data_IF_792571140754
#
_entry.id   IF_792571140754
#
_cell.length_a   1.000
_cell.length_b   1.000
_cell.length_c   1.000
_cell.angle_alpha   90.00
_cell.angle_beta   90.00
_cell.angle_gamma   90.00
#
_symmetry.space_group_name_H-M   'P 1'
#
loop_
_entity.id
_entity.type
_entity.pdbx_description
1 polymer ?
#
# COMPACT_ATOMS: atom_id res chain seq x y z
N UNK A 1 -14.33 -6.07 -18.40
CA UNK A 1 -13.23 -4.51 -18.55
C UNK A 1 -12.05 -4.85 -18.66
N UNK A 2 -11.00 -4.12 -19.83
CA UNK A 2 -9.85 -4.90 -20.60
C UNK A 2 -8.76 -4.81 -19.14
N UNK A 3 -8.82 -3.73 -17.79
CA UNK A 3 -7.88 -3.31 -16.98
C UNK A 3 -8.54 -4.04 -15.60
N UNK A 4 -9.62 -4.32 -15.72
CA UNK A 4 -9.99 -4.33 -13.88
C UNK A 4 -9.58 -5.42 -13.34
N UNK A 5 -9.38 -5.22 -11.92
CA UNK A 5 -9.67 -6.41 -11.72
C UNK A 5 -10.62 -6.37 -10.04
N UNK A 6 -11.06 -7.60 -9.64
CA UNK A 6 -11.87 -7.68 -8.07
C UNK A 6 -11.05 -7.87 -7.31
N UNK A 7 -10.96 -6.85 -6.21
CA UNK A 7 -9.84 -6.87 -4.77
C UNK A 7 -11.27 -7.04 -3.60
N UNK A 8 -11.38 -8.37 -3.20
CA UNK A 8 -11.72 -8.69 -1.98
C UNK A 8 -13.71 -8.10 -2.61
N UNK A 9 -14.40 -8.19 -3.49
CA UNK A 9 -15.35 -7.63 -3.89
C UNK A 9 -15.60 -6.86 -4.49
N UNK A 10 -14.47 -5.61 -4.17
CA UNK A 10 -14.26 -4.49 -4.95
C UNK A 10 -13.43 -4.07 -6.13
N UNK A 11 -14.82 -3.50 -6.49
CA UNK A 11 -13.83 -3.35 -8.36
C UNK A 11 -13.23 -2.40 -8.67
N UNK A 12 -12.02 -2.71 -9.04
CA UNK A 12 -10.76 -1.68 -9.43
C UNK A 12 -10.92 -1.38 -10.70
N UNK A 13 -10.78 -0.34 -11.46
CA UNK A 13 -11.03 -0.17 -12.95
C UNK A 13 -10.08 1.30 -13.47
N UNK A 14 -8.85 1.52 -13.81
CA UNK A 14 -8.45 0.13 -14.29
C UNK A 14 -7.72 -0.09 -12.47
N UNK A 15 -7.36 -1.83 -12.87
CA UNK A 15 -6.24 -2.59 -11.29
C UNK A 15 -5.38 -1.75 -11.01
N UNK A 16 -5.23 -0.43 -11.14
CA UNK A 16 -4.08 0.80 -10.34
C UNK A 16 -4.60 1.24 -9.54
N UNK A 17 -3.91 1.45 -8.09
CA UNK A 17 -4.57 2.61 -7.19
C UNK A 17 -3.23 3.74 -6.47
N UNK A 18 -3.41 4.56 -5.74
CA UNK A 18 -2.45 5.14 -5.03
C UNK A 18 -1.69 4.15 -3.87
N UNK A 19 -0.61 4.17 -3.47
CA UNK A 19 -0.21 3.96 -2.39
C UNK A 19 -0.39 4.44 -1.32
N UNK A 20 -1.08 4.28 0.14
CA UNK A 20 -1.28 5.02 1.21
C UNK A 20 -0.01 6.30 1.59
N UNK A 21 -0.49 7.00 1.74
CA UNK A 21 0.31 8.19 2.65
C UNK A 21 0.73 9.32 1.38
N UNK A 22 0.49 8.93 0.11
CA UNK A 22 1.31 9.92 -0.78
C UNK A 22 0.07 11.46 -0.84
N UNK A 23 -0.79 10.90 -0.82
CA UNK A 23 -2.25 12.07 -1.07
C UNK A 23 -2.76 12.19 0.50
N UNK A 24 -2.44 13.38 0.74
CA UNK A 24 -2.49 13.37 2.10
C UNK A 24 -3.46 14.28 2.72
N UNK A 25 -4.27 14.82 1.73
CA UNK A 25 -4.94 16.34 1.89
C UNK A 25 -6.79 15.92 1.58
N UNK A 26 -7.90 16.32 2.12
CA UNK A 26 -8.79 15.77 1.60
C UNK A 26 -9.17 16.61 0.70
N UNK A 27 -8.82 17.75 -0.10
CA UNK A 27 -9.10 18.79 -1.34
C UNK A 27 -8.29 18.05 -1.76
N UNK A 28 -7.15 17.40 -2.06
CA UNK A 28 -6.00 17.09 -3.08
C UNK A 28 -7.41 15.63 -3.25
N UNK A 29 -7.31 14.75 -2.48
CA UNK A 29 -8.39 13.64 -2.93
C UNK A 29 -9.67 13.87 -3.27
N UNK A 30 -10.14 15.01 -3.52
CA UNK A 30 -11.44 15.44 -4.42
C UNK A 30 -11.16 15.52 -5.45
N UNK A 31 -10.33 15.90 -5.63
CA UNK A 31 -9.63 16.34 -7.39
C UNK A 31 -8.87 15.14 -8.01
N UNK A 32 -8.85 14.29 -7.00
CA UNK A 32 -7.93 12.97 -8.08
C UNK A 32 -9.05 12.30 -7.94
N UNK A 33 -10.00 12.03 -7.40
CA UNK A 33 -11.34 11.00 -7.22
C UNK A 33 -11.81 10.96 -9.48
N UNK A 34 -11.51 12.35 -10.24
CA UNK A 34 -11.52 12.05 -11.47
C UNK A 34 -10.56 11.44 -12.64
N UNK A 35 -9.38 10.91 -11.85
CA UNK A 35 -8.13 10.50 -12.41
C UNK A 35 -8.30 8.90 -13.30
N UNK A 36 -7.35 8.47 -13.69
CA UNK A 36 -7.57 7.04 -14.19
C UNK A 36 -6.56 6.07 -13.25
N UNK A 37 -7.41 6.28 -11.68
CA UNK A 37 -7.40 4.98 -10.79
C UNK A 37 -8.44 4.22 -10.24
N UNK A 38 -8.50 3.58 -10.31
CA UNK A 38 -9.61 2.41 -10.19
C UNK A 38 -9.79 2.23 -8.71
N UNK A 39 -9.08 2.60 -7.45
CA UNK A 39 -9.63 2.95 -6.22
C UNK A 39 -7.93 3.95 -5.62
N UNK A 40 -8.97 4.51 -3.85
CA UNK A 40 -8.30 5.05 -3.38
C UNK A 40 -7.40 4.43 -2.37
N UNK A 41 -6.12 4.96 -2.02
CA UNK A 41 -5.94 4.70 0.00
C UNK A 41 -5.63 6.09 0.23
N UNK A 42 -6.31 6.42 1.41
CA UNK A 42 -5.82 7.18 2.51
C UNK A 42 -4.82 7.29 3.10
N UNK A 43 -4.11 8.38 3.54
CA UNK A 43 -2.85 8.37 4.47
C UNK A 43 -3.63 7.95 5.81
N UNK A 44 -2.48 6.85 6.33
CA UNK A 44 -2.93 5.95 7.52
C UNK A 44 -2.99 7.04 8.52
N UNK A 45 -4.32 6.92 9.64
CA UNK A 45 -4.54 7.09 10.76
C UNK A 45 -4.55 6.31 11.89
N UNK A 46 -4.71 6.55 13.35
CA UNK A 46 -4.85 6.16 14.62
C UNK A 46 -5.38 6.28 15.35
N UNK A 47 -6.14 6.17 16.26
CA UNK A 47 -6.86 6.31 16.96
C UNK A 47 -7.16 7.46 17.75
N UNK A 48 -6.24 7.75 18.66
CA UNK A 48 -5.32 8.76 19.37
C UNK A 48 -4.93 9.88 18.81
N UNK A 49 -4.01 10.25 17.07
CA UNK A 49 -3.46 10.04 16.56
C UNK A 49 -1.93 10.39 16.70
N UNK A 50 -1.04 11.25 16.09
CA UNK A 50 0.65 10.90 16.20
C UNK A 50 1.11 12.01 15.77
N UNK A 51 2.24 12.47 16.41
CA UNK A 51 3.40 13.26 15.55
C UNK A 51 4.28 12.12 14.56
N UNK A 52 4.77 13.09 13.96
CA UNK A 52 6.16 12.54 13.10
C UNK A 52 7.23 12.82 13.40
N UNK A 53 8.69 12.13 12.61
CA UNK A 53 9.80 12.96 13.32
C UNK A 53 9.71 14.35 12.18
N UNK A 54 11.07 15.24 13.18
CA UNK A 54 11.58 16.26 12.68
C UNK A 54 11.86 16.20 11.35
N UNK A 55 11.66 17.34 10.77
CA UNK A 55 12.37 17.55 9.26
C UNK A 55 13.48 18.06 9.25
N UNK A 56 14.42 17.42 8.30
CA UNK A 56 14.00 17.20 7.15
C UNK A 56 13.76 15.59 7.11
N UNK A 57 12.22 15.07 6.21
CA UNK A 57 11.70 13.74 6.63
C UNK A 57 11.87 12.76 5.47
N UNK A 58 12.59 13.68 4.05
CA UNK A 58 12.40 13.25 3.02
C UNK A 58 13.39 13.65 2.47
N UNK A 59 13.72 12.65 1.16
CA UNK A 59 15.44 13.37 0.16
C UNK A 59 15.19 12.29 -0.84
N UNK A 60 15.50 12.68 -1.93
CA UNK A 60 16.34 11.72 -3.09
C UNK A 60 17.64 11.25 -2.93
N UNK A 61 17.97 9.86 -2.47
CA UNK A 61 19.36 9.79 -2.86
C UNK A 61 20.25 9.18 -3.76
N UNK A 62 19.29 8.91 -5.00
CA UNK A 62 20.09 8.87 -6.67
C UNK A 62 18.73 8.99 -7.24
N UNK A 63 19.19 8.78 -8.60
CA UNK A 63 18.18 8.78 -10.10
C UNK A 63 16.92 8.11 -9.38
N UNK A 64 17.03 7.09 -8.72
CA UNK A 64 15.84 5.90 -9.16
C UNK A 64 15.59 5.55 -7.36
N UNK A 65 16.23 6.03 -6.43
CA UNK A 65 15.52 5.94 -5.19
C UNK A 65 15.60 7.27 -4.28
N UNK A 66 14.62 6.93 -3.49
CA UNK A 66 13.97 8.12 -1.77
C UNK A 66 13.95 7.43 -1.16
N UNK A 67 14.44 8.07 0.08
CA UNK A 67 14.46 7.79 1.31
C UNK A 67 13.92 8.87 2.38
N UNK A 68 12.86 8.51 3.14
CA UNK A 68 11.98 8.76 4.09
C UNK A 68 11.71 8.57 5.51
N UNK A 69 11.88 9.57 6.50
CA UNK A 69 11.55 9.47 7.81
C UNK A 69 10.16 9.92 8.05
N UNK A 70 8.88 9.86 7.34
CA UNK A 70 7.52 10.26 7.96
C UNK A 70 7.42 9.95 8.95
N UNK A 71 7.02 8.83 9.64
CA UNK A 71 6.46 8.41 11.33
C UNK A 71 5.26 8.13 11.18
N UNK A 72 4.38 8.12 10.46
CA UNK A 72 2.89 8.06 10.32
C UNK A 72 2.29 9.09 10.86
N UNK A 73 2.56 10.59 11.00
CA UNK A 73 1.74 11.82 11.42
C UNK A 73 0.29 12.21 11.13
N UNK A 74 -0.65 12.02 12.18
CA UNK A 74 -2.10 12.22 11.91
C UNK A 74 -3.00 12.80 12.97
N UNK A 75 -3.76 13.45 12.21
CA UNK A 75 -4.39 14.14 13.82
C UNK A 75 -5.53 12.87 14.49
N UNK A 76 -5.44 11.93 14.68
CA UNK A 76 -6.51 10.99 15.16
C UNK A 76 -7.55 10.04 14.25
N UNK A 77 -8.86 9.43 15.05
CA UNK A 77 -9.89 9.09 13.84
C UNK A 77 -10.91 10.16 13.98
N UNK A 78 -10.89 10.85 14.97
CA UNK A 78 -12.48 11.90 14.92
C UNK A 78 -11.88 12.90 13.63
N UNK A 79 -10.78 13.13 13.41
CA UNK A 79 -10.30 14.05 12.59
C UNK A 79 -9.92 13.46 11.29
N UNK A 80 -9.78 11.95 11.24
CA UNK A 80 -10.00 11.33 10.35
C UNK A 80 -11.49 11.12 9.78
N UNK A 81 -12.49 11.17 10.74
CA UNK A 81 -14.13 10.89 10.25
C UNK A 81 -14.50 12.43 9.33
N UNK A 82 -13.90 13.30 10.10
CA UNK A 82 -14.15 14.72 9.39
C UNK A 82 -14.07 14.77 8.04
N UNK A 83 -12.75 14.27 7.85
CA UNK A 83 -12.15 14.68 6.44
C UNK A 83 -12.76 13.59 5.52
N UNK A 84 -13.07 11.94 5.98
CA UNK A 84 -13.90 11.14 5.35
C UNK A 84 -15.18 11.73 4.89
N UNK A 85 -16.26 12.14 5.60
CA UNK A 85 -17.47 12.68 5.73
C UNK A 85 -17.67 14.00 4.72
N UNK A 86 -16.92 14.53 4.50
CA UNK A 86 -16.33 15.69 3.11
C UNK A 86 -15.70 14.74 1.72
N UNK A 87 -14.93 13.94 2.03
CA UNK A 87 -14.45 13.39 0.89
C UNK A 87 -15.21 11.94 0.43
N UNK A 88 -15.71 11.37 1.45
CA UNK A 88 -16.49 9.98 0.41
C UNK A 88 -17.74 10.32 -0.40
N UNK A 89 -18.06 11.05 -0.01
CA UNK A 89 -19.64 11.28 -1.04
C UNK A 89 -19.32 11.70 -2.73
N UNK A 90 -17.74 11.92 -2.49
CA UNK A 90 -17.13 12.42 -4.31
C UNK A 90 -16.90 10.85 -4.70
N UNK A 91 -16.85 10.02 -4.18
CA UNK A 91 -15.90 8.98 -4.57
C UNK A 91 -17.51 7.88 -4.75
N UNK A 92 -18.60 7.54 -3.87
CA UNK A 92 -19.66 6.76 -3.76
C UNK A 92 -20.50 6.99 -5.23
N UNK A 93 -20.69 8.18 -5.82
CA UNK A 93 -21.27 8.52 -6.99
C UNK A 93 -20.67 8.04 -8.17
N UNK A 94 -18.96 8.17 -8.30
CA UNK A 94 -18.34 7.41 -9.41
C UNK A 94 -18.06 5.84 -9.45
N UNK A 95 -18.44 5.05 -8.46
CA UNK A 95 -18.35 4.04 -8.63
C UNK A 95 -16.38 3.50 -8.33
N UNK A 96 -15.65 4.20 -7.45
CA UNK A 96 -14.75 4.23 -7.22
C UNK A 96 -14.19 3.44 -5.57
N UNK A 97 -13.69 2.95 -5.18
CA UNK A 97 -13.27 2.97 -3.90
C UNK A 97 -12.67 2.97 -2.87
N UNK A 98 -13.24 3.87 -2.17
CA UNK A 98 -12.47 4.75 -1.02
C UNK A 98 -11.69 4.00 -0.28
N UNK A 99 -10.50 3.07 0.50
CA UNK A 99 -9.62 2.53 1.15
C UNK A 99 -9.46 3.10 2.39
N UNK A 100 -9.89 2.90 3.77
CA UNK A 100 -9.04 3.48 4.64
C UNK A 100 -7.83 3.22 5.21
N UNK A 101 -6.88 3.42 5.45
CA UNK A 101 -5.36 2.83 5.85
C UNK A 101 -5.63 3.46 7.40
N UNK A 102 -5.25 2.55 8.32
CA UNK A 102 -5.20 2.52 9.71
C UNK A 102 -3.85 1.57 10.46
N UNK A 103 -3.66 2.08 11.12
CA UNK A 103 -2.13 1.39 12.19
C UNK A 103 -2.98 1.61 13.42
N UNK A 104 -2.19 1.21 14.73
CA UNK A 104 -2.75 1.30 15.95
C UNK A 104 -1.48 0.40 17.02
N UNK A 105 -1.69 0.86 18.25
CA UNK A 105 -0.43 -0.23 18.99
C UNK A 105 -1.19 -0.90 19.85
N UNK A 106 -2.36 -1.13 19.40
CA UNK A 106 -3.29 -2.04 20.47
C UNK A 106 -4.53 -2.38 19.11
N UNK A 107 -5.35 -3.19 19.76
CA UNK A 107 -6.30 -4.43 18.71
C UNK A 107 -7.70 -3.17 19.32
N UNK A 108 -7.85 -2.85 20.30
CA UNK A 108 -8.86 -1.94 21.14
C UNK A 108 -9.02 -0.70 20.39
N UNK A 109 -7.61 -0.12 20.14
CA UNK A 109 -7.85 0.97 19.50
C UNK A 109 -8.28 0.97 18.07
N UNK A 110 -7.46 0.14 17.26
CA UNK A 110 -7.91 -0.44 15.88
C UNK A 110 -9.13 -0.39 15.74
N UNK A 111 -10.00 -1.24 16.85
CA UNK A 111 -11.47 -1.41 16.60
C UNK A 111 -12.44 0.00 16.68
N UNK A 112 -11.84 0.61 17.38
CA UNK A 112 -12.30 1.93 17.88
C UNK A 112 -12.37 2.75 16.60
N UNK A 113 -11.26 2.98 15.86
CA UNK A 113 -11.10 3.57 15.00
C UNK A 113 -11.64 3.05 13.41
N UNK A 114 -11.76 1.68 13.55
CA UNK A 114 -12.61 0.32 12.50
C UNK A 114 -13.97 0.94 12.68
N UNK A 115 -15.06 1.07 13.62
CA UNK A 115 -16.21 1.01 14.02
C UNK A 115 -16.74 2.85 14.04
N UNK A 116 -15.71 4.07 14.21
CA UNK A 116 -15.93 5.39 13.89
C UNK A 116 -15.90 5.27 12.38
N UNK A 117 -15.12 4.68 11.60
CA UNK A 117 -14.99 5.09 10.23
C UNK A 117 -15.52 4.13 9.20
N UNK A 118 -16.62 3.46 9.68
CA UNK A 118 -17.17 2.47 8.79
C UNK A 118 -17.85 2.73 7.55
N UNK A 119 -18.79 4.22 8.28
CA UNK A 119 -19.30 4.33 7.00
C UNK A 119 -19.25 5.15 5.86
N UNK A 120 -17.75 5.50 5.86
CA UNK A 120 -17.59 6.53 5.08
C UNK A 120 -16.38 5.94 4.32
N UNK A 121 -16.25 4.60 4.39
CA UNK A 121 -15.19 3.70 3.31
C UNK A 121 -15.80 2.81 2.90
N UNK A 122 -14.96 2.01 1.81
CA UNK A 122 -15.56 0.84 1.09
C UNK A 122 -14.65 -0.19 1.72
N UNK A 123 -13.59 -0.16 2.13
CA UNK A 123 -12.61 -1.00 2.82
C UNK A 123 -11.93 -0.08 3.62
N UNK A 124 -11.27 -1.30 4.69
CA UNK A 124 -9.55 -0.89 5.69
C UNK A 124 -8.37 -1.28 5.30
N UNK A 125 -7.64 -0.86 4.72
CA UNK A 125 -6.09 -1.22 5.16
C UNK A 125 -5.37 -1.29 6.27
N UNK A 126 -4.62 -1.94 6.69
CA UNK A 126 -4.34 -2.32 8.47
C UNK A 126 -3.02 -2.11 7.77
N UNK A 127 -2.37 -0.97 7.64
CA UNK A 127 -0.65 -0.86 7.62
C UNK A 127 0.24 -1.74 8.81
N UNK A 128 0.22 -2.88 8.68
CA UNK A 128 1.40 -3.23 9.67
C UNK A 128 2.79 -3.50 9.35
N UNK A 129 3.02 -2.20 8.43
CA UNK A 129 4.56 -2.76 7.78
C UNK A 129 5.16 -1.35 7.58
N UNK A 130 4.83 0.01 8.38
CA UNK A 130 5.70 1.15 8.35
C UNK A 130 7.31 0.79 9.32
N UNK A 131 7.74 0.74 8.41
CA UNK A 131 9.46 0.96 8.65
C UNK A 131 9.77 1.61 9.81
N UNK A 132 9.60 2.80 9.99
CA UNK A 132 9.59 4.24 10.45
C UNK A 132 9.01 4.77 11.60
N UNK A 133 9.92 4.09 12.93
CA UNK A 133 8.96 3.69 14.15
C UNK A 133 9.97 4.47 15.02
N UNK A 134 9.47 5.54 15.81
CA UNK A 134 10.38 5.57 17.15
C UNK A 134 10.56 4.77 17.96
N UNK A 135 11.90 5.02 18.88
CA UNK A 135 12.01 4.18 20.16
C UNK A 135 11.06 3.63 20.77
N UNK A 136 11.10 2.41 21.21
CA UNK A 136 9.87 1.34 21.59
C UNK A 136 8.51 1.45 21.19
N UNK A 137 8.63 1.77 20.20
CA UNK A 137 6.83 2.04 19.45
C UNK A 137 6.54 0.40 19.11
N UNK A 138 5.31 -0.02 19.46
CA UNK A 138 4.76 -1.16 18.89
C UNK A 138 4.04 -1.40 17.93
N UNK A 139 4.30 -0.65 16.46
CA UNK A 139 3.00 -0.34 15.59
C UNK A 139 4.00 -1.11 13.94
N UNK A 140 3.27 -0.90 13.51
CA UNK A 140 3.43 -1.29 11.83
C UNK A 140 4.57 -2.23 11.77
N UNK A 141 5.82 -2.12 11.53
CA UNK A 141 6.72 -3.26 10.94
C UNK A 141 6.62 -4.31 12.07
N UNK A 142 7.00 -3.70 13.49
CA UNK A 142 6.79 -4.87 14.80
C UNK A 142 5.73 -5.46 14.90
N UNK A 143 4.50 -5.43 14.47
CA UNK A 143 3.69 -5.97 14.05
C UNK A 143 3.93 -7.19 13.07
N UNK A 144 3.71 -6.57 12.16
CA UNK A 144 3.99 -7.06 11.06
C UNK A 144 5.07 -7.93 10.73
N UNK A 145 6.22 -8.19 11.61
CA UNK A 145 6.71 -9.38 11.58
C UNK A 145 6.78 -10.76 12.34
N UNK A 146 5.49 -10.67 13.10
CA UNK A 146 5.18 -11.59 14.05
C UNK A 146 3.92 -12.16 13.40
N UNK A 147 4.28 -13.48 12.91
CA UNK A 147 2.53 -14.10 12.61
C UNK A 147 1.46 -14.07 14.03
N UNK A 148 1.57 -14.30 14.87
CA UNK A 148 0.59 -13.99 15.89
C UNK A 148 0.15 -12.70 16.13
N UNK A 149 1.43 -11.68 15.96
CA UNK A 149 0.33 -9.94 16.12
C UNK A 149 -0.66 -10.00 15.32
N UNK A 150 0.23 -10.32 13.81
CA UNK A 150 -0.42 -10.18 12.73
C UNK A 150 -2.10 -10.73 12.68
N UNK A 151 -2.36 -12.01 13.21
CA UNK A 151 -3.76 -13.08 13.30
C UNK A 151 -4.22 -11.92 14.27
N UNK A 152 -3.54 -11.68 15.34
CA UNK A 152 -4.47 -10.74 16.50
C UNK A 152 -4.88 -9.61 15.73
N UNK A 153 -4.59 -8.71 15.30
CA UNK A 153 -5.13 -7.49 14.18
C UNK A 153 -5.92 -7.64 13.36
N UNK A 154 -6.07 -8.81 12.62
CA UNK A 154 -6.85 -9.35 11.37
C UNK A 154 -8.16 -9.71 12.39
N UNK A 155 -8.24 -10.64 13.16
CA UNK A 155 -9.28 -11.10 13.62
C UNK A 155 -10.19 -9.74 14.17
N UNK A 156 -8.91 -8.57 14.73
CA UNK A 156 -10.04 -7.78 15.30
C UNK A 156 -10.66 -6.58 14.57
N UNK A 157 -10.13 -6.59 13.66
CA UNK A 157 -10.58 -6.18 12.68
C UNK A 157 -11.98 -6.64 11.69
N UNK A 158 -11.45 -7.85 11.65
CA UNK A 158 -12.88 -8.90 11.18
C UNK A 158 -13.91 -8.52 12.10
N UNK A 159 -13.84 -8.82 13.30
CA UNK A 159 -14.80 -8.64 14.50
C UNK A 159 -15.50 -7.06 14.29
N UNK A 160 -14.84 -6.15 13.86
CA UNK A 160 -15.57 -4.70 13.80
C UNK A 160 -16.02 -4.49 12.61
N UNK A 161 -16.17 -5.20 11.35
CA UNK A 161 -16.69 -4.63 10.30
C UNK A 161 -17.16 -5.68 9.33
N UNK A 162 -17.55 -5.57 8.50
CA UNK A 162 -18.00 -6.75 7.27
C UNK A 162 -17.29 -6.13 5.76
N UNK A 163 -16.33 -5.25 6.67
CA UNK A 163 -16.34 -4.94 4.82
C UNK A 163 -14.69 -5.37 4.78
N UNK A 164 -14.39 -5.10 3.63
CA UNK A 164 -12.80 -6.30 3.10
C UNK A 164 -11.67 -5.46 3.70
N UNK A 165 -10.87 -6.29 4.61
CA UNK A 165 -10.01 -5.66 5.52
C UNK A 165 -8.71 -6.24 4.44
N UNK A 166 -7.71 -5.46 4.32
CA UNK A 166 -6.52 -5.22 2.92
C UNK A 166 -5.26 -5.59 4.24
N UNK A 167 -4.25 -6.28 3.98
CA UNK A 167 -3.53 -6.12 5.41
C UNK A 167 -2.28 -5.96 4.38
N UNK A 168 -1.70 -4.87 5.25
CA UNK A 168 -0.27 -4.32 4.40
C UNK A 168 1.00 -5.01 4.78
N UNK A 169 1.73 -5.80 3.84
CA UNK A 169 3.00 -6.25 4.99
C UNK A 169 4.50 -5.33 3.87
N UNK A 170 5.28 -5.75 4.61
CA UNK A 170 6.93 -5.21 4.09
C UNK A 170 7.56 -6.39 3.90
N UNK A 171 8.33 -5.81 2.80
CA UNK A 171 9.33 -6.96 2.13
C UNK A 171 10.26 -7.23 3.21
N UNK A 172 10.86 -6.68 4.36
CA UNK A 172 11.14 -6.74 5.78
C UNK A 172 11.67 -8.05 5.99
N UNK A 173 10.46 -8.76 5.99
CA UNK A 173 10.57 -10.15 6.31
C UNK A 173 11.07 -11.10 5.28
N UNK A 174 10.99 -11.11 4.11
CA UNK A 174 11.03 -11.55 2.95
C UNK A 174 12.67 -11.49 2.63
N UNK A 175 13.34 -10.02 2.66
CA UNK A 175 15.11 -9.77 2.81
C UNK A 175 15.71 -10.60 3.37
N UNK A 176 15.01 -10.56 4.70
CA UNK A 176 15.91 -11.42 5.93
C UNK A 176 15.42 -13.38 5.59
N UNK A 177 14.72 -13.71 5.20
CA UNK A 177 14.25 -14.73 5.44
C UNK A 177 12.73 -15.23 4.91
N UNK A 178 12.88 -15.84 3.36
CA UNK A 178 12.11 -16.21 2.51
C UNK A 178 10.48 -16.90 3.57
N UNK A 179 10.86 -17.69 4.20
CA UNK A 179 9.89 -18.36 4.82
C UNK A 179 8.91 -17.81 6.09
N UNK A 180 9.93 -16.32 6.10
CA UNK A 180 9.24 -15.72 7.64
C UNK A 180 7.58 -14.64 6.51
N UNK A 181 7.67 -14.31 5.27
CA UNK A 181 6.74 -13.82 4.67
C UNK A 181 6.35 -14.70 4.41
N UNK A 182 6.29 -15.84 3.70
CA UNK A 182 5.05 -17.05 3.61
C UNK A 182 4.45 -17.18 5.18
N UNK A 183 4.73 -17.01 6.18
CA UNK A 183 4.62 -17.33 7.34
C UNK A 183 3.22 -16.35 7.38
N UNK A 184 3.75 -14.99 7.81
CA UNK A 184 3.19 -13.87 8.14
C UNK A 184 2.18 -13.92 6.98
N UNK A 185 2.07 -14.09 5.80
CA UNK A 185 0.87 -14.16 4.28
C UNK A 185 -0.32 -15.38 5.33
N UNK A 186 -0.25 -16.13 5.42
CA UNK A 186 -0.85 -17.36 5.41
C UNK A 186 -1.23 -17.16 6.75
N UNK A 187 -0.92 -16.72 7.95
CA UNK A 187 -1.57 -16.01 9.00
C UNK A 187 -2.43 -14.59 8.88
N UNK A 188 -2.22 -13.97 8.04
CA UNK A 188 -3.11 -12.93 7.50
C UNK A 188 -4.56 -13.70 6.89
N UNK A 189 -4.03 -14.46 6.67
CA UNK A 189 -5.10 -15.59 5.03
C UNK A 189 -5.86 -16.11 6.14
N UNK A 190 -5.15 -17.15 6.90
CA UNK A 190 -5.91 -17.53 8.45
C UNK A 190 -6.63 -17.19 8.97
N UNK A 191 -6.92 -15.65 9.08
CA UNK A 191 -7.36 -14.67 10.47
C UNK A 191 -8.21 -14.33 9.20
N UNK A 192 -8.90 -14.28 8.09
CA UNK A 192 -9.62 -13.91 7.56
C UNK A 192 -9.52 -12.57 6.59
N UNK A 193 -7.97 -12.21 6.56
CA UNK A 193 -7.85 -11.09 5.30
C UNK A 193 -8.40 -11.33 4.27
N UNK A 194 -9.20 -9.95 3.76
CA UNK A 194 -10.13 -10.52 2.25
C UNK A 194 -8.57 -10.19 0.99
N UNK A 195 -7.39 -8.99 1.28
CA UNK A 195 -6.36 -9.28 0.16
C UNK A 195 -5.12 -8.74 0.93
N UNK A 196 -4.09 -9.52 0.87
CA UNK A 196 -2.68 -8.72 0.81
C UNK A 196 -2.54 -7.58 0.26
N UNK A 197 -1.72 -6.39 0.38
CA UNK A 197 -0.63 -5.41 0.10
C UNK A 197 0.67 -6.06 0.35
N UNK A 198 1.18 -5.75 -0.98
CA UNK A 198 3.49 -5.75 -0.65
C UNK A 198 4.23 -4.89 -2.01
N UNK A 199 4.48 -4.14 -1.49
CA UNK A 199 5.49 -3.90 0.05
C UNK A 199 4.99 -2.36 0.15
N UNK A 200 5.78 -2.11 1.30
CA UNK A 200 5.90 -1.02 2.12
C UNK A 200 7.12 -0.56 1.45
N UNK A 201 7.78 0.66 1.96
CA UNK A 201 9.33 1.03 2.06
C UNK A 201 10.04 0.43 2.44
N UNK A 202 11.51 0.17 2.21
CA UNK A 202 12.36 -0.68 2.94
C UNK A 202 13.13 -0.13 3.69
N UNK A 203 13.73 -0.56 4.91
CA UNK A 203 13.68 0.34 5.80
C UNK A 203 15.41 0.64 6.08
N UNK A 204 16.18 1.07 6.69
CA UNK A 204 17.72 1.31 6.76
C UNK A 204 18.22 1.97 6.04
N UNK A 205 17.58 2.62 4.95
CA UNK A 205 18.77 3.65 4.00
C UNK A 205 19.02 5.21 5.04
N UNK A 206 20.10 5.65 4.64
CA UNK A 206 21.46 6.81 4.73
C UNK A 206 21.42 7.59 3.91
N UNK A 207 21.24 8.81 3.83
CA UNK A 207 22.21 10.01 2.90
C UNK A 207 22.80 10.72 3.90
N UNK A 208 24.21 11.19 3.36
CA UNK A 208 25.00 11.78 4.16
C UNK A 208 25.29 13.46 3.07
N UNK A 209 25.24 14.22 3.73
CA UNK A 209 25.69 15.54 3.38
C UNK A 209 26.88 15.84 3.73
N UNK A 210 27.95 15.67 2.79
CA UNK A 210 29.46 15.52 2.78
C UNK A 210 29.85 16.68 3.37
N UNK A 211 29.50 18.19 2.91
CA UNK A 211 29.58 19.39 3.28
C UNK A 211 28.96 19.49 4.72
N UNK A 212 27.95 19.47 5.41
CA UNK A 212 27.32 19.42 6.30
C UNK A 212 27.87 18.53 7.85
N UNK A 213 28.61 17.47 6.88
CA UNK A 213 29.21 16.08 7.62
C UNK A 213 28.35 15.56 8.49
N UNK A 214 27.04 15.49 8.17
CA UNK A 214 25.54 14.59 9.04
C UNK A 214 24.74 14.06 8.14
N UNK A 215 24.08 13.28 8.73
CA UNK A 215 22.57 12.47 7.70
C UNK A 215 21.44 13.95 7.24
N UNK A 216 21.04 13.53 6.44
CA UNK A 216 20.37 14.56 5.56
C UNK A 216 19.15 14.70 6.36
N UNK A 217 18.48 13.15 6.80
CA UNK A 217 17.23 13.05 7.63
C UNK A 217 17.41 13.71 8.99
N UNK A 218 16.55 13.96 9.69
CA UNK A 218 16.73 14.50 11.10
C UNK A 218 16.90 13.10 11.73
N UNK A 219 15.30 11.95 11.56
CA UNK A 219 15.83 10.84 11.99
C UNK A 219 16.94 9.84 11.90
N UNK A 220 18.06 10.81 10.93
CA UNK A 220 19.33 9.64 10.55
C UNK A 220 18.84 8.73 9.37
N UNK A 221 18.07 7.82 9.76
CA UNK A 221 17.68 6.81 8.90
C UNK A 221 16.24 6.99 8.45
N UNK A 222 16.35 6.28 7.17
CA UNK A 222 14.91 6.31 6.20
C UNK A 222 14.71 5.23 5.74
N UNK A 223 13.36 5.25 5.08
CA UNK A 223 12.81 4.10 3.92
C UNK A 223 12.73 4.06 3.33
N UNK A 224 13.59 3.33 1.81
CA UNK A 224 13.99 3.38 0.75
C UNK A 224 12.55 2.83 -0.26
N UNK A 225 12.21 4.04 -0.97
CA UNK A 225 11.22 3.91 -2.18
C UNK A 225 11.43 4.00 -3.58
N UNK A 226 11.01 4.16 -4.63
CA UNK A 226 11.33 4.08 -5.99
C UNK A 226 11.66 3.16 -6.45
N UNK A 227 12.26 2.72 -7.91
CA UNK A 227 12.78 1.84 -9.12
C UNK A 227 13.71 1.08 -8.26
N UNK A 228 14.81 1.58 -7.58
CA UNK A 228 15.64 0.56 -6.79
C UNK A 228 14.67 -0.60 -5.81
N UNK A 229 13.51 -0.40 -5.28
CA UNK A 229 12.96 -1.27 -4.35
C UNK A 229 11.90 -2.72 -5.29
N UNK A 230 12.02 -2.28 -6.52
CA UNK A 230 11.01 -2.71 -7.63
C UNK A 230 11.56 -4.76 -7.56
N UNK A 231 12.63 -4.87 -7.43
CA UNK A 231 13.19 -6.65 -7.31
C UNK A 231 12.52 -7.26 -6.16
N UNK A 232 12.50 -6.15 -5.02
CA UNK A 232 12.52 -7.33 -3.16
C UNK A 232 10.16 -6.70 -3.29
N UNK A 233 9.70 -5.99 -4.04
CA UNK A 233 8.49 -5.83 -4.27
C UNK A 233 8.37 -7.38 -5.35
N UNK A 234 8.54 -7.26 -5.98
CA UNK A 234 8.19 -8.27 -7.03
C UNK A 234 8.59 -10.03 -6.20
N UNK A 235 9.92 -9.95 -6.39
CA UNK A 235 9.93 -11.24 -5.52
C UNK A 235 9.30 -11.98 -4.20
N UNK A 236 8.41 -10.53 -3.45
CA UNK A 236 8.21 -10.48 -2.30
C UNK A 236 6.42 -11.29 -2.65
N UNK A 237 5.79 -10.39 -3.90
CA UNK A 237 4.55 -10.97 -4.39
C UNK A 237 3.95 -12.07 -5.11
N UNK A 238 5.44 -12.76 -5.46
CA UNK A 238 5.82 -14.27 -6.29
C UNK A 238 5.72 -15.20 -4.66
N UNK A 239 6.66 -14.90 -3.93
CA UNK A 239 6.89 -15.75 -2.48
C UNK A 239 5.60 -15.61 -2.22
N UNK A 240 4.40 -15.03 -1.92
CA UNK A 240 3.23 -14.73 -1.12
C UNK A 240 2.07 -15.69 -1.90
N UNK A 241 2.28 -15.11 -3.31
CA UNK A 241 1.58 -15.48 -4.79
C UNK A 241 1.72 -17.62 -4.04
N UNK A 242 2.86 -18.15 -4.39
CA UNK A 242 3.13 -18.97 -4.52
C UNK A 242 2.20 -19.94 -3.11
N UNK A 243 2.79 -19.42 -1.91
CA UNK A 243 2.53 -19.72 -0.63
C UNK A 243 0.66 -19.92 -0.18
N UNK A 244 -0.19 -18.67 -0.98
CA UNK A 244 -0.89 -19.17 -0.47
C UNK A 244 -1.76 -19.57 -1.44
N UNK A 245 -1.13 -19.93 -3.07
CA UNK A 245 -2.07 -21.09 -3.90
C UNK A 245 -1.67 -22.48 -2.95
N UNK A 246 -0.41 -22.87 -2.71
CA UNK A 246 -0.05 -24.04 -2.07
C UNK A 246 -0.77 -24.80 -1.06
N UNK A 247 -1.15 -23.27 -0.19
CA UNK A 247 -1.94 -23.36 0.53
C UNK A 247 -3.69 -23.50 0.69
N UNK A 248 -4.18 -23.58 -1.08
CA UNK A 248 -5.35 -23.62 -1.46
C UNK A 248 -6.31 -21.83 -0.66
N UNK A 249 -5.38 -21.01 -0.74
CA UNK A 249 -5.86 -19.74 -0.65
C UNK A 249 -6.02 -18.76 -1.76
N UNK A 250 -7.43 -18.01 -1.84
CA UNK A 250 -7.27 -17.64 -2.97
C UNK A 250 -7.75 -15.76 -2.38
N UNK A 251 -6.74 -15.44 -2.13
CA UNK A 251 -7.05 -13.73 -2.01
C UNK A 251 -6.16 -12.93 -2.79
N UNK A 252 -6.84 -12.23 -3.34
CA UNK A 252 -5.89 -11.83 -4.03
C UNK A 252 -5.10 -10.73 -3.48
N UNK A 253 -3.43 -9.98 -4.25
CA UNK A 253 -2.41 -9.41 -3.88
C UNK A 253 -2.35 -8.28 -4.57
N UNK A 254 -2.23 -6.98 -3.82
CA UNK A 254 -2.01 -5.66 -4.35
C UNK A 254 -0.35 -5.58 -4.54
N UNK A 255 0.08 -5.46 -5.41
CA UNK A 255 1.36 -5.26 -5.43
C UNK A 255 1.97 -3.80 -5.84
N UNK A 256 3.18 -2.97 -4.70
CA UNK A 256 3.72 -2.17 -4.69
C UNK A 256 4.97 -2.31 -3.93
N UNK A 257 5.56 -1.21 -4.82
CA UNK A 257 7.07 -0.64 -4.79
C UNK A 257 7.90 -0.29 -6.57
N UNK A 258 8.31 0.80 -6.76
CA UNK A 258 9.18 0.54 -7.91
C UNK A 258 8.64 0.90 -9.16
N UNK A 259 6.70 0.87 -9.20
CA UNK A 259 5.92 1.05 -10.44
C UNK A 259 5.78 2.09 -11.37
N UNK A 260 6.44 2.46 -12.02
CA UNK A 260 6.82 3.75 -13.02
C UNK A 260 6.24 3.22 -14.71
N UNK A 261 6.19 2.08 -14.95
CA UNK A 261 5.90 2.06 -16.29
C UNK A 261 4.67 0.62 -16.56
N UNK A 262 4.37 0.37 -17.86
CA UNK A 262 3.33 -0.30 -18.08
C UNK A 262 3.75 -1.69 -18.26
N UNK A 263 5.04 -2.04 -17.92
CA UNK A 263 5.44 -2.82 -18.44
C UNK A 263 6.22 -3.50 -16.32
N UNK A 264 6.54 -2.44 -15.70
CA UNK A 264 6.42 -3.14 -14.20
C UNK A 264 5.36 -3.32 -13.75
N UNK A 265 4.29 -3.13 -14.31
CA UNK A 265 2.98 -3.48 -13.65
C UNK A 265 2.72 -5.18 -14.22
N UNK A 266 2.53 -5.20 -15.56
CA UNK A 266 2.78 -6.30 -16.26
C UNK A 266 3.50 -7.66 -15.49
N UNK A 267 5.08 -7.19 -14.48
CA UNK A 267 5.55 -7.77 -13.87
C UNK A 267 5.41 -7.99 -12.84
N UNK A 268 4.46 -7.48 -11.90
CA UNK A 268 3.69 -7.42 -10.40
C UNK A 268 2.42 -8.42 -10.60
N UNK A 269 2.03 -8.59 -11.70
CA UNK A 269 0.69 -8.97 -12.11
C UNK A 269 1.12 -10.66 -12.58
N UNK A 270 1.90 -10.71 -13.64
CA UNK A 270 2.72 -11.86 -13.47
C UNK A 270 2.97 -12.65 -12.68
N UNK A 271 4.20 -11.73 -11.72
CA UNK A 271 4.46 -12.37 -9.75
C UNK A 271 3.11 -13.06 -8.92
N UNK A 272 1.58 -12.75 -9.84
CA UNK A 272 0.49 -13.23 -8.58
C UNK A 272 -0.27 -11.59 -7.99
N UNK A 273 0.23 -10.67 -8.52
CA UNK A 273 -0.45 -9.50 -8.23
C UNK A 273 -1.78 -9.39 -9.02
N UNK A 274 -2.89 -9.53 -8.30
CA UNK A 274 -4.13 -8.60 -9.03
C UNK A 274 -4.66 -7.54 -9.45
N UNK A 275 -4.09 -6.38 -8.37
CA UNK A 275 -3.41 -5.15 -8.80
C UNK A 275 -2.53 -4.43 -8.57
N UNK A 276 -2.15 -2.93 -8.63
CA UNK A 276 -1.04 -2.80 -8.12
C UNK A 276 -1.49 -1.80 -7.19
N UNK A 277 -0.43 -0.85 -6.36
CA UNK A 277 -0.09 1.26 -6.27
C UNK A 277 0.98 1.72 -6.28
N UNK A 278 0.64 2.72 -6.95
CA UNK A 278 1.75 3.42 -7.45
C UNK A 278 1.91 4.69 -6.17
N UNK A 279 3.60 5.02 -5.70
CA UNK A 279 3.62 5.36 -4.61
C UNK A 279 5.01 6.80 -5.98
N UNK A 280 5.94 6.47 -5.29
CA UNK A 280 6.90 7.26 -5.86
C UNK A 280 7.00 8.10 -6.76
N UNK A 281 6.06 7.35 -7.83
CA UNK A 281 5.87 7.84 -9.19
C UNK A 281 5.34 9.17 -9.25
N UNK A 282 4.62 9.43 -8.14
CA UNK A 282 3.60 10.82 -7.92
C UNK A 282 4.76 11.82 -7.36
N UNK A 283 5.45 11.77 -7.11
CA UNK A 283 6.48 12.46 -6.06
C UNK A 283 7.05 13.89 -7.03
N UNK A 284 6.83 15.16 -7.14
CA UNK A 284 7.12 15.88 -7.67
C UNK A 284 6.35 16.30 -8.73
N UNK A 285 5.36 15.68 -9.27
CA UNK A 285 4.23 15.82 -9.97
C UNK A 285 2.69 16.65 -9.69
N UNK A 286 3.00 17.72 -10.62
CA UNK A 286 1.28 18.57 -10.42
C UNK A 286 0.64 17.28 -10.53
N UNK A 287 -1.01 17.72 -10.14
CA UNK A 287 -1.90 16.91 -10.88
C UNK A 287 -2.11 16.75 -12.53
N UNK A 288 -1.99 17.63 -13.14
CA UNK A 288 -1.84 17.51 -14.46
C UNK A 288 -1.07 16.96 -15.30
N UNK A 289 0.22 16.56 -14.52
CA UNK A 289 1.36 15.70 -14.99
C UNK A 289 0.92 14.10 -14.35
N UNK A 290 -0.20 14.10 -13.39
CA UNK A 290 -0.09 12.73 -13.06
C UNK A 290 -1.09 12.37 -13.63
N UNK A 291 -2.59 13.37 -14.11
CA UNK A 291 -3.24 12.94 -14.94
C UNK A 291 -2.85 12.25 -16.56
N UNK A 292 -1.78 12.85 -17.05
CA UNK A 292 -1.05 12.60 -18.55
C UNK A 292 -0.45 11.49 -18.17
N UNK A 293 0.37 11.30 -16.93
CA UNK A 293 0.93 10.06 -16.98
C UNK A 293 0.18 8.67 -16.89
N UNK A 294 -0.59 9.08 -15.47
CA UNK A 294 -2.08 7.78 -15.61
C UNK A 294 -2.73 7.40 -16.86
N UNK A 295 -2.75 8.34 -17.90
CA UNK A 295 -3.35 8.52 -18.88
C UNK A 295 -2.37 7.56 -20.08
N UNK A 296 -1.08 7.44 -20.28
CA UNK A 296 -0.43 7.05 -20.77
C UNK A 296 0.35 5.86 -20.37
N UNK A 297 0.21 5.73 -19.27
CA UNK A 297 0.76 4.45 -18.50
C UNK A 297 -0.41 3.44 -18.91
N UNK A 298 -1.93 3.67 -18.66
CA UNK A 298 -3.17 2.79 -19.10
C UNK A 298 -2.87 2.48 -20.61
N UNK A 299 -2.90 3.35 -21.40
CA UNK A 299 -2.69 3.31 -23.24
C UNK A 299 -1.66 2.23 -23.23
N UNK A 300 -0.13 2.43 -22.49
CA UNK A 300 0.91 1.99 -22.47
C UNK A 300 0.19 0.08 -21.88
N UNK A 301 -0.83 -0.23 -21.02
CA UNK A 301 -0.77 -1.55 -20.38
C UNK A 301 -1.81 -1.84 -21.36
N UNK A 302 -2.75 -1.05 -22.21
CA UNK A 302 -3.76 -2.02 -23.02
C UNK A 302 -2.82 -2.58 -24.20
N UNK A 303 -1.52 -1.43 -25.05
CA UNK A 303 -0.97 -1.87 -25.98
C UNK A 303 -0.46 -3.43 -25.23
N UNK A 304 0.77 -3.48 -24.43
CA UNK A 304 1.11 -4.50 -23.95
C UNK A 304 0.26 -5.61 -23.33
N UNK A 305 -0.60 -5.81 -23.39
CA UNK A 305 -1.90 -6.87 -23.27
C UNK A 305 -1.89 -7.20 -24.32
N UNK A 306 -2.46 -6.77 -25.53
CA UNK A 306 -2.33 -6.97 -27.01
C UNK A 306 -0.99 -7.87 -27.29
N UNK A 307 -0.25 -7.49 -27.04
CA UNK A 307 0.90 -8.05 -27.90
C UNK A 307 1.58 -9.12 -27.11
N UNK A 308 0.96 -9.35 -25.92
CA UNK A 308 1.26 -10.88 -25.30
C UNK A 308 -0.24 -11.34 -25.46
N UNK A 309 -1.06 -11.03 -26.07
CA UNK A 309 -2.39 -12.06 -26.44
C UNK A 309 -3.15 -11.97 -25.58
N UNK A 310 -3.34 -11.48 -24.45
CA UNK A 310 -4.19 -11.60 -23.10
C UNK A 310 -5.41 -10.89 -23.75
N UNK A 311 -6.48 -11.16 -23.28
CA UNK A 311 -7.88 -10.71 -23.19
C UNK A 311 -7.82 -9.88 -22.33
N UNK A 312 -7.79 -10.02 -20.87
CA UNK A 312 -7.58 -8.67 -19.76
C UNK A 312 -6.40 -9.15 -19.11
N UNK A 313 -5.80 -7.83 -18.11
CA UNK A 313 -5.13 -8.01 -17.23
C UNK A 313 -5.36 -9.06 -16.24
N UNK A 314 -6.16 -8.96 -15.90
CA UNK A 314 -6.27 -10.62 -14.97
C UNK A 314 -5.96 -12.11 -15.44
N UNK A 315 -5.91 -12.12 -17.00
CA UNK A 315 -5.73 -13.63 -17.26
C UNK A 315 -4.44 -13.92 -17.00
N UNK A 316 -3.07 -12.74 -17.13
CA UNK A 316 -2.18 -12.75 -16.42
C UNK A 316 -1.29 -12.98 -15.21
N UNK A 317 -2.38 -13.32 -13.89
CA UNK A 317 -2.37 -13.02 -13.10
C UNK A 317 -1.45 -14.66 -12.65
N UNK A 318 -0.09 -14.28 -12.38
CA UNK A 318 0.44 -16.03 -12.20
C UNK A 318 1.41 -16.41 -12.81
N UNK A 319 1.30 -15.89 -14.21
CA UNK A 319 1.54 -16.93 -15.50
C UNK A 319 3.31 -17.20 -15.23
N UNK A 320 3.73 -16.08 -14.15
CA UNK A 320 5.49 -16.23 -14.19
C UNK A 320 5.55 -18.25 -13.34
N UNK A 321 4.73 -17.98 -12.70
CA UNK A 321 4.71 -19.43 -11.99
C UNK A 321 4.63 -20.56 -12.53
N UNK A 322 5.62 -21.03 -13.24
CA UNK A 322 6.02 -22.42 -13.95
C UNK A 322 6.68 -23.60 -13.36
#
# INVERSE_FOLDING_TARGET
MLLSANIAGLKIDPAIMNASGIFSFPSVLKRLSNLKLGAFVTKSACYDGKEGFENPIFTKCSEEAWINAVGLPNAGAESKKKELEEVYPHFKPIGKPLIVSLFDNSTEKLKKSILLLNDFCDAFELNLSCPNLMPGEKIGIVIGRDPKLVRQYVEAAKESTKKPIIVKLSAGPYIDDREKIKEIALSAALSGADAISVTNTISGGMKIDIHAKKPVLAAKYGAMSGKAIKPFGIGCTYTIYEALQSSGYSIPIIGIGGIETAEDIVEYIEAGASAVAIGTAFVNKSLEEIELYLLNLNNSLERILKDLGANKLRDLVGAAHV
#
